data_IF_726173354313
#
_entry.id   IF_726173354313
#
_cell.length_a   1.000
_cell.length_b   1.000
_cell.length_c   1.000
_cell.angle_alpha   90.00
_cell.angle_beta   90.00
_cell.angle_gamma   90.00
#
_symmetry.space_group_name_H-M   'P 1'
#
loop_
_entity.id
_entity.type
_entity.pdbx_description
1 polymer ?
#
# COMPACT_ATOMS: atom_id res chain seq x y z
N UNK A 1 17.27 16.33 12.27
CA UNK A 1 17.32 14.87 12.46
C UNK A 1 17.33 13.92 11.63
N UNK A 2 18.15 13.32 10.74
CA UNK A 2 17.87 12.25 10.18
C UNK A 2 17.25 10.57 10.90
N UNK A 3 16.60 10.53 10.96
CA UNK A 3 15.75 9.24 11.61
C UNK A 3 16.20 8.25 10.82
N UNK A 4 17.28 7.03 11.03
CA UNK A 4 17.40 5.89 9.47
C UNK A 4 16.88 5.26 10.53
N UNK A 5 15.99 4.17 9.77
CA UNK A 5 14.79 3.74 10.16
C UNK A 5 15.23 1.96 10.39
N UNK A 6 16.55 1.54 10.03
CA UNK A 6 17.33 0.62 9.85
C UNK A 6 18.18 0.36 11.22
N UNK A 7 18.13 -0.16 11.49
CA UNK A 7 18.81 -0.69 12.88
C UNK A 7 19.56 -1.70 12.25
N UNK A 8 21.10 -1.77 12.57
CA UNK A 8 21.81 -3.18 12.35
C UNK A 8 21.54 -4.91 12.96
N UNK A 9 21.29 -5.26 12.28
CA UNK A 9 21.21 -6.86 13.02
C UNK A 9 20.16 -6.70 13.14
N UNK A 10 18.89 -6.07 12.64
CA UNK A 10 17.56 -6.14 13.24
C UNK A 10 16.82 -6.39 11.82
N UNK A 11 16.12 -7.56 12.16
CA UNK A 11 15.15 -7.43 10.22
C UNK A 11 14.36 -6.56 10.21
N UNK A 12 13.96 -6.09 8.48
CA UNK A 12 12.67 -5.23 8.42
C UNK A 12 12.44 -6.12 7.03
N UNK A 13 11.34 -5.26 6.96
CA UNK A 13 10.37 -5.60 5.68
C UNK A 13 10.50 -4.53 4.56
N UNK A 14 11.03 -4.26 3.36
CA UNK A 14 11.13 -2.87 2.42
C UNK A 14 10.05 -3.32 1.70
N UNK A 15 9.33 -2.57 0.99
CA UNK A 15 8.16 -2.49 -0.25
C UNK A 15 8.52 -1.76 -1.29
N UNK A 16 8.95 -1.67 -2.73
CA UNK A 16 8.90 -0.58 -3.72
C UNK A 16 7.26 -1.14 -4.50
N UNK A 17 6.98 0.03 -4.56
CA UNK A 17 5.59 0.14 -5.56
C UNK A 17 6.05 0.83 -7.01
N UNK A 18 5.80 0.39 -8.20
CA UNK A 18 5.67 1.58 -9.52
C UNK A 18 4.30 1.74 -9.30
N UNK A 19 4.17 3.34 -9.30
CA UNK A 19 3.12 3.92 -9.30
C UNK A 19 3.11 4.56 -10.72
N UNK A 20 1.86 5.41 -10.71
CA UNK A 20 1.34 6.43 -12.40
C UNK A 20 3.13 7.03 -12.80
N UNK A 21 3.18 7.82 -11.22
CA UNK A 21 4.13 8.96 -11.94
C UNK A 21 5.98 8.18 -11.58
N UNK A 22 6.32 7.13 -10.56
CA UNK A 22 7.07 6.67 -9.86
C UNK A 22 7.07 5.91 -9.18
N UNK A 23 8.54 5.11 -8.17
CA UNK A 23 8.28 4.10 -7.77
C UNK A 23 8.06 4.60 -6.41
N UNK A 24 7.47 4.27 -5.01
CA UNK A 24 7.39 4.36 -3.90
C UNK A 24 8.02 3.53 -3.10
N UNK A 25 8.87 4.07 -2.06
CA UNK A 25 9.55 2.83 -0.62
C UNK A 25 8.58 3.17 -0.11
N UNK A 26 8.54 2.14 0.63
CA UNK A 26 7.81 1.93 2.19
C UNK A 26 9.48 0.97 3.29
N UNK A 27 9.22 1.26 4.33
CA UNK A 27 9.90 0.19 5.30
C UNK A 27 8.92 0.32 6.01
N UNK A 28 8.76 -0.86 6.80
CA UNK A 28 7.72 -1.30 7.83
C UNK A 28 6.16 -1.22 7.70
N UNK A 29 6.00 -0.53 6.41
CA UNK A 29 4.77 -0.01 6.55
C UNK A 29 4.50 1.09 5.90
N UNK A 30 6.08 1.98 6.33
CA UNK A 30 5.48 3.19 6.42
C UNK A 30 6.11 3.95 5.95
N UNK A 31 5.85 4.64 4.81
CA UNK A 31 6.45 5.66 3.59
C UNK A 31 7.59 6.03 3.66
N UNK A 32 8.69 5.94 3.15
CA UNK A 32 10.32 6.15 3.26
C UNK A 32 10.84 7.62 2.10
N UNK A 33 10.04 7.48 0.94
CA UNK A 33 10.57 7.91 0.09
C UNK A 33 9.94 7.99 -1.38
N UNK A 34 9.63 8.87 -2.58
CA UNK A 34 9.53 8.52 -3.88
C UNK A 34 10.47 9.23 -4.91
N UNK A 35 10.54 8.25 -5.77
CA UNK A 35 11.31 9.00 -6.72
C UNK A 35 10.40 8.96 -8.49
N UNK A 36 10.52 9.71 -9.65
CA UNK A 36 9.94 10.18 -10.68
C UNK A 36 10.86 8.84 -11.24
N UNK A 37 9.65 8.10 -12.36
CA UNK A 37 10.27 8.04 -13.05
C UNK A 37 11.19 8.60 -14.35
N UNK A 38 12.77 7.88 -14.96
CA UNK A 38 13.75 8.23 -15.70
C UNK A 38 12.86 8.26 -16.98
N UNK A 39 13.07 9.76 -17.59
CA UNK A 39 12.15 10.02 -18.86
C UNK A 39 12.19 9.01 -19.97
N UNK A 40 12.77 8.21 -19.68
CA UNK A 40 13.01 6.96 -20.73
C UNK A 40 12.76 5.51 -20.20
N UNK A 41 12.12 5.35 -18.59
CA UNK A 41 11.69 4.10 -18.49
C UNK A 41 10.34 3.83 -18.53
N UNK A 42 10.28 2.71 -19.02
CA UNK A 42 8.98 2.17 -19.15
C UNK A 42 8.77 1.17 -18.09
N UNK A 43 7.98 1.44 -16.75
CA UNK A 43 7.84 0.79 -15.45
C UNK A 43 7.26 -1.17 -15.77
N UNK A 44 6.72 -1.00 -17.33
CA UNK A 44 6.29 -2.46 -17.68
C UNK A 44 7.48 -3.20 -18.08
N UNK A 45 8.51 -2.68 -18.83
CA UNK A 45 9.59 -3.28 -19.66
C UNK A 45 10.64 -3.77 -18.34
N UNK A 46 10.11 -3.46 -16.95
CA UNK A 46 11.29 -3.76 -15.80
C UNK A 46 11.45 -5.33 -15.72
N UNK A 47 12.49 -5.94 -15.70
CA UNK A 47 12.43 -7.26 -15.19
C UNK A 47 13.27 -7.86 -14.52
N UNK A 48 14.02 -7.05 -14.17
CA UNK A 48 15.28 -7.64 -12.99
C UNK A 48 15.43 -6.35 -12.03
N UNK A 49 15.68 -6.80 -10.81
CA UNK A 49 15.79 -5.84 -9.95
C UNK A 49 17.28 -6.25 -9.04
N UNK A 50 18.26 -5.26 -8.87
CA UNK A 50 19.40 -5.52 -8.44
C UNK A 50 19.62 -4.83 -6.91
N UNK A 51 19.85 -5.55 -5.76
CA UNK A 51 20.32 -4.77 -4.53
C UNK A 51 21.81 -4.34 -4.66
N UNK A 52 22.55 -4.21 -3.97
CA UNK A 52 24.22 -4.00 -3.77
C UNK A 52 24.50 -3.27 -2.16
N UNK A 53 25.57 -3.51 -1.22
CA UNK A 53 25.23 -3.11 -0.08
C UNK A 53 25.06 -4.42 1.14
N UNK A 54 25.19 -4.19 2.01
CA UNK A 54 25.62 -5.19 3.35
C UNK A 54 23.87 -5.50 3.62
N UNK A 55 23.68 -6.07 3.20
CA UNK A 55 21.89 -6.76 3.57
C UNK A 55 21.97 -7.98 3.16
N UNK A 56 21.35 -9.03 4.49
CA UNK A 56 21.10 -9.98 4.01
C UNK A 56 19.64 -10.05 3.89
N UNK A 57 19.65 -11.36 2.61
CA UNK A 57 18.01 -11.24 1.98
C UNK A 57 17.23 -12.61 2.49
N UNK A 58 16.26 -12.34 2.91
CA UNK A 58 15.45 -13.47 4.27
C UNK A 58 14.65 -13.97 3.14
N UNK A 59 14.11 -13.07 2.60
CA UNK A 59 13.02 -13.67 1.49
C UNK A 59 12.63 -12.40 0.33
N UNK A 60 11.85 -12.67 -0.72
CA UNK A 60 11.47 -11.98 -1.74
C UNK A 60 9.89 -12.39 -2.34
N UNK A 61 9.41 -11.23 -1.98
CA UNK A 61 7.71 -11.51 -2.96
C UNK A 61 7.44 -10.51 -3.98
N UNK A 62 6.96 -11.00 -5.28
CA UNK A 62 6.26 -9.68 -6.06
C UNK A 62 4.80 -9.88 -6.36
N UNK A 63 4.32 -8.93 -5.70
CA UNK A 63 2.48 -9.02 -5.78
C UNK A 63 2.23 -7.92 -6.78
N UNK A 64 2.17 -8.70 -7.84
CA UNK A 64 0.96 -8.51 -9.44
C UNK A 64 2.03 -7.49 -9.79
N UNK A 65 1.77 -7.10 -11.55
CA UNK A 65 1.80 -6.46 -12.48
C UNK A 65 1.98 -5.24 -11.89
N UNK A 66 2.15 -4.15 -12.50
CA UNK A 66 1.50 -3.04 -12.35
C UNK A 66 0.27 -2.60 -12.63
N UNK A 67 -1.10 -2.60 -12.13
CA UNK A 67 -2.17 -2.38 -13.12
C UNK A 67 -2.63 -1.18 -12.56
N UNK A 68 -3.19 -0.90 -13.51
CA UNK A 68 -3.45 0.92 -14.10
C UNK A 68 -4.65 0.81 -13.26
N UNK A 69 -5.02 1.18 -11.57
CA UNK A 69 -5.47 2.03 -10.72
C UNK A 69 -5.83 3.09 -10.98
N UNK A 70 -6.63 2.65 -12.55
CA UNK A 70 -7.19 4.28 -12.91
C UNK A 70 -8.72 4.30 -12.72
N UNK A 71 -8.76 4.87 -11.72
CA UNK A 71 -9.95 6.26 -11.61
C UNK A 71 -11.43 5.03 -11.73
N UNK A 72 -11.63 4.30 -11.93
CA UNK A 72 -13.42 3.95 -11.97
C UNK A 72 -13.91 3.22 -11.00
N UNK A 73 -12.83 2.68 -10.12
CA UNK A 73 -13.12 2.38 -8.67
C UNK A 73 -13.70 3.58 -7.88
N UNK A 74 -13.31 4.82 -7.75
CA UNK A 74 -13.51 5.87 -6.90
C UNK A 74 -14.85 6.38 -7.31
N UNK A 75 -15.17 5.94 -8.73
CA UNK A 75 -17.25 6.62 -8.96
C UNK A 75 -18.25 5.81 -8.22
N UNK A 76 -17.78 4.60 -7.93
CA UNK A 76 -18.59 3.71 -6.83
C UNK A 76 -18.18 3.64 -5.36
N UNK A 77 -17.23 4.35 -5.07
CA UNK A 77 -17.00 4.39 -3.62
C UNK A 77 -18.17 4.70 -2.14
N UNK A 78 -19.06 5.45 -3.30
CA UNK A 78 -20.35 5.87 -2.26
C UNK A 78 -21.19 4.52 -1.95
N UNK A 79 -21.19 3.99 -3.44
CA UNK A 79 -22.22 2.35 -3.41
C UNK A 79 -21.56 1.34 -2.41
N UNK A 80 -19.88 1.40 -2.39
CA UNK A 80 -19.20 0.58 -1.32
C UNK A 80 -19.21 1.01 0.49
N UNK A 81 -20.29 2.14 -0.10
CA UNK A 81 -20.62 2.16 2.05
C UNK A 81 -21.53 0.81 2.43
N UNK A 82 -21.22 0.88 3.60
CA UNK A 82 -22.24 -0.08 4.41
C UNK A 82 -23.21 0.84 4.85
N UNK A 83 -24.39 -0.31 4.28
CA UNK A 83 -25.70 0.34 4.88
C UNK A 83 -25.73 0.43 6.24
N UNK A 84 -26.24 1.71 6.67
CA UNK A 84 -26.26 2.33 8.15
C UNK A 84 -27.17 1.39 8.83
N UNK A 85 -26.96 0.41 10.07
CA UNK A 85 -27.09 -0.19 11.51
C UNK A 85 -28.72 0.41 11.62
N UNK A 86 -29.62 -0.17 11.17
CA UNK A 86 -31.18 0.16 11.57
C UNK A 86 -31.17 0.45 13.32
N UNK A 87 -31.18 1.49 13.45
CA UNK A 87 -31.34 1.85 15.56
C UNK A 87 -32.30 1.04 16.15
N UNK A 88 -33.59 0.66 15.58
CA UNK A 88 -34.60 0.21 15.66
C UNK A 88 -35.14 -1.31 16.30
N UNK A 89 -33.53 -2.15 15.81
CA UNK A 89 -33.77 -3.87 16.06
C UNK A 89 -32.53 -4.01 17.08
N UNK A 90 -33.49 -4.75 18.07
CA UNK A 90 -32.66 -5.06 19.26
C UNK A 90 -31.15 -5.58 19.28
N UNK A 91 -29.95 -5.09 19.24
CA UNK A 91 -28.60 -5.75 19.54
C UNK A 91 -28.33 -7.11 19.31
N UNK A 92 -29.02 -7.97 20.06
CA UNK A 92 -28.73 -8.99 20.84
C UNK A 92 -29.15 -10.06 19.11
N UNK A 93 -29.44 -10.11 17.82
CA UNK A 93 -29.22 -10.53 16.59
C UNK A 93 -28.49 -10.01 15.27
N UNK A 94 -27.53 -9.07 15.19
CA UNK A 94 -27.29 -8.60 13.95
C UNK A 94 -25.86 -8.23 14.21
N UNK A 95 -25.32 -8.72 15.10
CA UNK A 95 -24.23 -8.65 15.52
C UNK A 95 -22.88 -10.22 15.77
N UNK A 96 -23.20 -10.95 14.57
CA UNK A 96 -22.66 -11.93 15.30
C UNK A 96 -21.27 -11.95 14.20
N UNK A 97 -21.15 -11.04 13.56
CA UNK A 97 -19.78 -11.21 12.58
C UNK A 97 -19.28 -9.70 12.36
N UNK A 98 -18.37 -9.70 12.93
CA UNK A 98 -17.33 -8.07 12.42
C UNK A 98 -16.39 -8.29 11.78
N UNK A 99 -15.60 -8.56 10.80
CA UNK A 99 -14.37 -8.26 9.85
C UNK A 99 -14.06 -7.30 9.57
N UNK A 100 -13.24 -6.93 10.17
CA UNK A 100 -12.36 -6.31 9.55
C UNK A 100 -11.64 -6.33 8.66
N UNK A 101 -11.45 -5.42 7.98
CA UNK A 101 -10.27 -5.58 6.69
C UNK A 101 -9.84 -4.18 6.74
N UNK A 102 -8.32 -4.17 6.91
CA UNK A 102 -7.04 -3.38 7.33
C UNK A 102 -6.54 -3.63 5.71
N UNK A 103 -6.43 -2.61 5.12
CA UNK A 103 -5.22 -2.29 4.35
C UNK A 103 -4.21 -1.95 4.42
N UNK A 104 -2.63 -2.63 4.27
CA UNK A 104 -1.48 -2.06 4.52
C UNK A 104 -0.62 -0.89 3.37
N UNK A 105 -1.94 -1.06 2.10
CA UNK A 105 -0.97 -0.06 1.09
C UNK A 105 -2.01 1.16 1.18
N UNK A 106 -1.09 2.27 1.27
CA UNK A 106 -1.10 3.51 1.14
C UNK A 106 -2.49 4.34 0.49
N UNK A 107 -3.75 3.76 1.01
CA UNK A 107 -4.75 4.89 0.59
C UNK A 107 -5.49 6.05 1.97
N UNK A 108 -4.28 6.31 2.60
CA UNK A 108 -4.48 7.55 3.60
C UNK A 108 -4.56 8.75 3.11
N UNK A 109 -3.84 9.23 2.01
CA UNK A 109 -4.68 10.16 1.55
C UNK A 109 -6.03 10.67 1.16
N UNK A 110 -6.42 9.55 0.95
CA UNK A 110 -7.97 9.28 0.25
C UNK A 110 -9.12 9.38 1.56
N UNK A 111 -8.54 9.23 2.31
CA UNK A 111 -9.37 9.75 3.83
C UNK A 111 -9.60 10.99 4.70
N UNK A 112 -8.35 11.62 3.61
CA UNK A 112 -7.73 12.92 4.57
C UNK A 112 -8.22 14.41 3.56
N UNK A 113 -9.01 14.16 2.52
CA UNK A 113 -9.02 15.15 1.91
C UNK A 113 -10.75 15.15 1.77
N UNK A 114 -11.52 16.06 2.06
CA UNK A 114 -12.80 16.89 2.05
C UNK A 114 -14.38 15.32 2.43
#
# INVERSE_FOLDING_TARGET
SNVYHFLDGSPFSATIWSGNVGFHVSVNGRHETSFAYRERLEPWLVDKVRWRGGLSILSVLAKGLPVNEEVELAKDAQRLKAVPIPKNKKPRRLLLLLIGVFSSGNNFARRSAL
#
